data_IF_388503798953
#
_entry.id   IF_388503798953
#
_cell.length_a   1.000
_cell.length_b   1.000
_cell.length_c   1.000
_cell.angle_alpha   90.00
_cell.angle_beta   90.00
_cell.angle_gamma   90.00
#
_symmetry.space_group_name_H-M   'P 1'
#
loop_
_entity.id
_entity.type
_entity.pdbx_description
1 polymer ?
#
# COMPACT_ATOMS: atom_id res chain seq x y z
N UNK A 1 -4.95 -46.77 4.98
CA UNK A 1 -4.18 -44.75 6.07
C UNK A 1 -5.92 -44.69 6.84
N UNK A 2 -6.19 -44.98 8.11
CA UNK A 2 -7.27 -44.59 8.34
C UNK A 2 -8.10 -43.56 8.70
N UNK A 3 -9.18 -43.37 9.03
CA UNK A 3 -9.77 -42.11 9.02
C UNK A 3 -9.41 -41.06 9.96
N UNK A 4 -8.79 -41.81 10.80
CA UNK A 4 -8.38 -40.99 11.78
C UNK A 4 -6.72 -39.96 11.91
N UNK A 5 -5.88 -41.20 11.08
CA UNK A 5 -4.78 -40.37 10.97
C UNK A 5 -5.09 -38.99 9.73
N UNK A 6 -6.19 -39.21 8.92
CA UNK A 6 -5.92 -38.67 7.99
C UNK A 6 -6.76 -37.24 8.62
N UNK A 7 -7.78 -36.83 9.23
CA UNK A 7 -7.86 -35.85 10.39
C UNK A 7 -6.62 -35.40 10.76
N UNK A 8 -6.11 -36.17 11.52
CA UNK A 8 -5.11 -35.33 12.04
C UNK A 8 -4.07 -35.07 11.84
N UNK A 9 -3.71 -34.98 10.23
CA UNK A 9 -2.72 -34.56 9.00
C UNK A 9 -3.58 -33.07 8.68
N UNK A 10 -4.86 -33.37 8.51
CA UNK A 10 -5.67 -31.87 7.94
C UNK A 10 -5.69 -30.89 9.13
N UNK A 11 -5.54 -31.07 10.58
CA UNK A 11 -5.97 -30.43 11.55
C UNK A 11 -4.23 -29.75 11.96
N UNK A 12 -3.33 -30.82 11.53
CA UNK A 12 -1.86 -30.36 12.11
C UNK A 12 -1.40 -29.44 10.83
N UNK A 13 -1.92 -29.21 9.41
CA UNK A 13 -1.84 -28.57 8.25
C UNK A 13 -2.28 -26.98 8.83
N UNK A 14 -3.62 -27.23 8.90
CA UNK A 14 -4.08 -25.90 9.42
C UNK A 14 -3.85 -24.80 10.27
N UNK A 15 -3.35 -25.71 11.79
CA UNK A 15 -2.84 -24.92 12.87
C UNK A 15 -1.33 -24.23 12.37
N UNK A 16 -0.67 -24.89 11.09
CA UNK A 16 0.66 -24.57 11.31
C UNK A 16 0.09 -23.34 9.94
N UNK A 17 -0.61 -23.23 9.16
CA UNK A 17 -1.14 -22.12 8.11
C UNK A 17 -1.14 -20.79 9.58
N UNK A 18 -2.08 -21.39 9.88
CA UNK A 18 -2.61 -20.14 10.96
C UNK A 18 -1.82 -19.76 11.75
N UNK A 19 -0.97 -20.56 12.53
CA UNK A 19 0.73 -20.15 13.58
C UNK A 19 1.31 -18.94 12.13
N UNK A 20 1.46 -19.23 11.06
CA UNK A 20 2.34 -18.54 10.12
C UNK A 20 1.59 -17.24 10.15
N UNK A 21 0.23 -17.41 9.72
CA UNK A 21 -0.32 -15.96 9.69
C UNK A 21 -0.40 -15.53 10.85
N UNK A 22 -0.83 -15.57 12.20
CA UNK A 22 -0.48 -14.51 13.15
C UNK A 22 0.91 -14.39 13.57
N UNK A 23 2.34 -14.73 13.46
CA UNK A 23 3.30 -14.65 13.15
C UNK A 23 3.70 -13.75 12.58
N UNK A 24 3.43 -13.93 11.29
CA UNK A 24 3.46 -12.61 10.24
C UNK A 24 2.63 -11.54 10.39
N UNK A 25 1.51 -11.28 11.17
CA UNK A 25 0.88 -10.00 11.55
C UNK A 25 1.60 -9.72 12.94
N UNK A 26 2.39 -10.37 13.77
CA UNK A 26 2.81 -10.03 14.61
C UNK A 26 4.35 -9.12 14.11
N UNK A 27 4.92 -9.53 13.27
CA UNK A 27 5.85 -8.82 12.40
C UNK A 27 5.54 -7.87 11.91
N UNK A 28 4.14 -7.73 11.54
CA UNK A 28 3.66 -6.60 10.59
C UNK A 28 3.44 -5.29 12.23
N UNK A 29 2.68 -5.70 13.19
CA UNK A 29 2.73 -5.36 13.90
C UNK A 29 4.18 -4.28 14.84
N UNK A 30 5.06 -5.72 15.01
CA UNK A 30 6.42 -4.63 15.15
C UNK A 30 7.12 -3.74 14.23
N UNK A 31 6.39 -3.89 12.88
CA UNK A 31 7.20 -3.35 11.94
C UNK A 31 6.62 -1.52 11.92
N UNK A 32 4.96 -1.91 12.12
CA UNK A 32 4.21 -0.61 11.97
C UNK A 32 4.55 0.28 13.40
N UNK A 33 4.99 -0.28 14.87
CA UNK A 33 5.42 0.48 15.76
C UNK A 33 6.99 1.25 15.44
N UNK A 34 7.60 0.12 14.35
CA UNK A 34 9.05 0.91 14.16
C UNK A 34 8.95 1.75 13.52
N UNK A 35 8.08 1.76 12.08
CA UNK A 35 7.30 2.77 11.37
C UNK A 35 7.46 4.10 12.38
N UNK A 36 6.33 4.01 13.28
CA UNK A 36 6.16 5.09 14.14
C UNK A 36 7.23 5.48 14.70
N UNK A 37 8.02 4.49 15.68
CA UNK A 37 9.24 5.25 16.08
C UNK A 37 10.22 5.74 15.39
N UNK A 38 10.41 5.29 13.98
CA UNK A 38 11.42 6.14 13.39
C UNK A 38 11.20 7.39 12.46
N UNK A 39 11.53 7.94 12.11
CA UNK A 39 11.68 8.84 11.22
C UNK A 39 12.49 10.64 11.77
N UNK A 40 12.44 11.92 11.44
CA UNK A 40 13.63 12.62 11.35
C UNK A 40 13.77 12.91 13.09
N UNK A 41 11.84 13.43 13.70
CA UNK A 41 12.27 13.43 14.94
C UNK A 41 12.12 12.09 15.66
N UNK A 42 13.33 11.59 16.13
CA UNK A 42 13.19 9.86 16.90
C UNK A 42 11.81 10.19 17.72
N UNK A 43 10.99 9.38 17.90
CA UNK A 43 9.89 9.16 19.17
C UNK A 43 10.22 8.35 19.81
N UNK A 44 10.69 8.52 21.02
CA UNK A 44 10.56 6.99 22.15
C UNK A 44 9.42 6.35 22.06
N UNK A 45 9.59 5.17 22.63
CA UNK A 45 7.92 4.41 22.43
C UNK A 45 6.94 5.30 23.85
N UNK A 46 7.81 5.45 24.57
CA UNK A 46 6.52 5.92 26.25
C UNK A 46 6.01 7.17 25.35
N UNK A 47 6.58 8.15 24.46
CA UNK A 47 5.99 9.42 23.86
C UNK A 47 4.74 9.03 22.99
N UNK A 48 5.16 7.41 22.06
CA UNK A 48 4.09 7.57 21.38
C UNK A 48 2.83 7.23 22.05
N UNK A 49 3.29 5.91 23.29
CA UNK A 49 2.22 5.79 23.88
C UNK A 49 1.50 6.55 24.75
N UNK A 50 2.44 7.93 25.35
CA UNK A 50 1.45 9.09 25.78
C UNK A 50 0.73 10.00 24.94
N UNK A 51 0.98 10.22 23.18
CA UNK A 51 0.34 10.58 22.50
C UNK A 51 -0.47 9.83 21.87
N UNK A 52 -0.85 8.70 21.67
CA UNK A 52 -1.85 7.58 21.53
C UNK A 52 -2.98 7.89 22.46
N UNK A 53 -2.61 8.06 23.78
CA UNK A 53 -3.89 8.34 24.62
C UNK A 53 -4.24 8.69 25.04
N UNK A 54 -2.99 10.43 24.38
CA UNK A 54 -4.14 11.92 24.30
C UNK A 54 -5.10 11.87 23.23
N UNK A 55 -4.76 10.91 22.32
CA UNK A 55 -5.86 11.27 21.09
C UNK A 55 -5.94 12.19 20.39
N UNK A 56 -6.35 11.91 19.15
CA UNK A 56 -6.32 13.18 17.78
C UNK A 56 -6.66 14.54 18.33
N UNK A 57 -7.64 14.34 19.03
CA UNK A 57 -8.70 15.15 19.94
C UNK A 57 -8.36 16.58 20.97
N UNK A 58 -6.87 15.86 21.10
CA UNK A 58 -6.36 16.72 22.20
C UNK A 58 -6.42 18.34 22.14
N UNK A 59 -6.80 19.00 23.10
CA UNK A 59 -7.68 19.90 23.18
C UNK A 59 -6.74 21.22 22.87
N UNK A 60 -6.71 21.80 21.74
CA UNK A 60 -6.05 23.14 21.53
C UNK A 60 -5.59 24.07 22.30
N UNK A 61 -7.12 24.43 23.23
CA UNK A 61 -7.46 25.35 23.96
C UNK A 61 -6.10 25.37 24.87
N UNK A 62 -6.23 24.13 26.04
CA UNK A 62 -5.17 24.41 26.88
C UNK A 62 -3.75 24.75 26.33
N UNK A 63 -3.86 23.76 25.35
CA UNK A 63 -1.99 24.32 24.89
C UNK A 63 -1.78 25.32 24.35
N UNK A 64 -2.79 26.21 23.47
CA UNK A 64 -2.35 27.72 23.48
C UNK A 64 -2.31 28.24 24.86
N UNK A 65 -2.59 28.33 25.40
CA UNK A 65 -2.62 28.83 26.88
C UNK A 65 -1.33 28.10 27.60
N UNK A 66 -1.27 27.38 27.55
CA UNK A 66 0.33 26.69 28.06
C UNK A 66 1.56 27.40 26.81
N UNK A 67 1.16 27.39 26.05
CA UNK A 67 2.28 27.95 25.27
C UNK A 67 2.06 29.60 25.57
N UNK A 68 1.85 30.12 25.71
CA UNK A 68 1.40 31.79 25.64
C UNK A 68 2.36 31.69 27.29
N UNK A 69 1.91 31.21 28.14
CA UNK A 69 2.49 30.97 29.33
C UNK A 69 4.03 31.11 29.30
N UNK A 70 3.82 29.88 28.89
CA UNK A 70 5.47 29.52 29.10
C UNK A 70 6.54 30.91 28.61
N UNK A 71 5.78 31.41 27.49
CA UNK A 71 6.62 32.85 26.59
C UNK A 71 6.22 34.10 27.54
N UNK A 72 4.92 33.77 28.52
CA UNK A 72 5.08 35.58 29.47
C UNK A 72 5.49 35.03 30.87
N UNK A 73 6.12 33.88 31.38
CA UNK A 73 6.52 33.64 32.25
C UNK A 73 8.36 34.51 32.42
N UNK A 74 8.05 35.65 33.37
CA UNK A 74 9.28 36.54 34.03
C UNK A 74 10.38 35.56 34.56
N UNK A 75 11.69 36.74 34.73
CA UNK A 75 12.33 35.72 35.49
C UNK A 75 11.87 35.41 36.72
N UNK A 76 12.18 34.18 37.64
CA UNK A 76 11.74 33.64 38.81
C UNK A 76 11.42 35.13 40.38
N UNK A 77 10.84 35.21 40.93
CA UNK A 77 11.31 36.21 42.09
C UNK A 77 11.93 35.27 42.72
N UNK A 78 12.26 36.28 43.66
CA UNK A 78 12.97 35.62 44.88
C UNK A 78 12.23 35.10 45.83
N UNK A 79 12.67 33.17 46.05
CA UNK A 79 12.32 32.81 46.80
C UNK A 79 10.92 31.88 46.81
N UNK A 80 11.20 31.62 45.13
CA UNK A 80 9.43 31.11 44.54
C UNK A 80 10.45 30.35 43.29
N UNK A 81 11.94 30.19 43.16
CA UNK A 81 12.32 29.40 42.36
C UNK A 81 11.96 28.01 41.80
N UNK A 82 12.15 27.69 42.74
CA UNK A 82 10.83 25.72 43.08
C UNK A 82 9.74 25.61 42.36
N UNK A 83 8.66 27.25 42.51
CA UNK A 83 7.32 26.61 42.10
C UNK A 83 7.52 27.17 40.85
N UNK A 84 8.17 28.11 40.49
CA UNK A 84 8.55 28.66 38.67
C UNK A 84 9.29 27.66 38.23
N UNK A 85 10.07 26.50 38.07
CA UNK A 85 10.60 25.64 37.73
C UNK A 85 9.61 24.30 37.55
N UNK A 86 8.87 24.38 39.06
CA UNK A 86 7.50 23.65 38.32
C UNK A 86 6.52 23.92 37.57
N UNK A 87 6.55 25.19 37.48
CA UNK A 87 5.25 25.53 36.25
C UNK A 87 6.19 25.51 35.14
N UNK A 88 7.19 25.81 34.62
CA UNK A 88 8.10 25.86 33.55
C UNK A 88 7.96 24.58 33.18
N UNK A 89 8.14 23.12 34.13
CA UNK A 89 8.52 21.90 33.41
C UNK A 89 7.16 21.56 33.52
N UNK A 90 5.95 21.74 34.10
CA UNK A 90 4.19 21.41 33.35
C UNK A 90 4.12 22.14 32.07
N UNK A 91 4.57 23.61 31.57
CA UNK A 91 4.13 24.07 30.79
C UNK A 91 4.77 23.47 29.69
N UNK A 92 5.93 22.86 30.11
CA UNK A 92 7.11 22.95 28.89
C UNK A 92 6.55 20.88 28.67
N UNK A 93 6.18 20.20 29.09
CA UNK A 93 5.34 19.38 29.02
C UNK A 93 3.92 18.97 28.35
N UNK A 94 3.45 19.86 28.62
CA UNK A 94 1.91 20.19 27.51
C UNK A 94 2.39 20.68 26.34
N UNK A 95 3.04 21.20 25.91
CA UNK A 95 4.01 21.59 24.83
C UNK A 95 4.53 20.77 24.01
N UNK A 96 5.49 19.92 24.36
CA UNK A 96 6.10 18.38 23.90
C UNK A 96 4.67 17.88 23.66
N UNK A 97 3.97 17.48 24.71
CA UNK A 97 2.79 16.40 24.38
C UNK A 97 2.30 16.48 23.29
N UNK A 98 1.59 18.05 23.11
CA UNK A 98 1.26 18.50 21.72
C UNK A 98 1.70 18.24 20.15
N UNK A 99 3.28 19.10 20.43
CA UNK A 99 3.88 18.76 19.50
C UNK A 99 4.24 17.17 19.35
N UNK A 100 3.94 16.12 19.92
CA UNK A 100 4.08 14.40 19.83
C UNK A 100 2.81 14.33 19.27
N UNK A 101 1.66 14.44 19.90
CA UNK A 101 0.49 14.02 19.23
C UNK A 101 0.15 14.86 17.92
N UNK A 102 0.50 15.82 17.38
CA UNK A 102 0.56 16.39 16.07
C UNK A 102 1.40 16.00 15.35
N UNK A 103 2.22 15.58 15.42
CA UNK A 103 3.43 14.63 14.56
C UNK A 103 2.97 13.44 14.48
N UNK A 104 2.37 12.38 15.38
CA UNK A 104 2.05 11.44 15.48
C UNK A 104 0.07 10.80 14.85
N UNK A 105 -0.72 11.63 15.07
CA UNK A 105 -2.13 11.70 14.52
C UNK A 105 -1.61 12.38 13.17
N UNK A 106 -0.92 13.50 13.04
CA UNK A 106 -1.34 14.13 11.72
C UNK A 106 -0.65 13.85 10.66
N UNK A 107 0.97 12.98 10.96
CA UNK A 107 1.65 12.88 9.87
C UNK A 107 2.14 11.12 10.10
N UNK A 108 2.22 10.39 11.14
CA UNK A 108 2.99 9.32 11.16
C UNK A 108 1.46 8.31 11.30
N UNK A 109 1.06 8.66 11.56
CA UNK A 109 -0.21 6.95 11.66
C UNK A 109 -1.06 7.27 10.46
N UNK A 110 -1.54 8.51 9.22
CA UNK A 110 -1.48 8.10 8.50
C UNK A 110 -0.61 7.95 7.34
N UNK A 111 0.40 7.72 7.45
CA UNK A 111 2.00 7.36 6.53
C UNK A 111 1.56 5.66 6.77
N UNK A 112 2.09 5.65 8.09
CA UNK A 112 1.94 3.95 8.51
C UNK A 112 0.41 3.03 7.84
N UNK A 113 -0.66 3.74 8.24
CA UNK A 113 -1.64 3.18 8.05
C UNK A 113 -2.20 2.88 6.73
N UNK A 114 -1.78 3.64 6.03
CA UNK A 114 -1.96 3.78 4.15
C UNK A 114 -0.90 2.73 3.76
N UNK A 115 0.40 2.63 4.31
CA UNK A 115 1.41 1.77 3.85
C UNK A 115 0.45 0.24 4.34
N UNK A 116 0.22 0.30 5.20
CA UNK A 116 -0.53 -1.06 5.71
C UNK A 116 -1.48 -1.67 4.87
N UNK A 117 -2.65 -0.39 4.38
CA UNK A 117 -3.71 -0.68 3.63
C UNK A 117 -2.94 -1.05 2.03
N UNK A 118 -2.53 0.09 1.50
CA UNK A 118 -1.80 -0.32 0.06
C UNK A 118 -1.23 -1.68 0.15
N UNK A 119 -0.28 -2.05 1.05
CA UNK A 119 0.38 -3.58 0.93
C UNK A 119 -0.54 -4.68 1.17
N UNK A 120 -1.27 -4.38 1.77
CA UNK A 120 -2.95 -5.39 1.95
C UNK A 120 -3.68 -5.18 0.24
N UNK A 121 -3.47 -4.64 -0.31
CA UNK A 121 -4.36 -3.60 -1.44
C UNK A 121 -3.64 -4.85 -2.62
N UNK A 122 -2.45 -4.42 -2.46
CA UNK A 122 -1.03 -5.30 -3.80
C UNK A 122 -1.16 -6.72 -3.70
N UNK A 123 -1.33 -7.21 -2.41
CA UNK A 123 -1.01 -8.64 -1.84
C UNK A 123 -2.37 -9.07 -2.36
N UNK A 124 -3.50 -8.68 -1.88
CA UNK A 124 -4.63 -9.40 -2.32
C UNK A 124 -4.52 -9.09 -3.98
N UNK A 125 -4.52 -8.37 -4.38
CA UNK A 125 -4.46 -8.07 -6.30
C UNK A 125 -3.85 -8.69 -6.71
N UNK A 126 -2.43 -9.10 -6.29
CA UNK A 126 -1.12 -9.39 -6.94
C UNK A 126 -1.63 -11.01 -6.74
N UNK A 127 -2.24 -11.37 -5.87
CA UNK A 127 -2.21 -13.09 -5.78
C UNK A 127 -3.64 -13.69 -6.80
N UNK A 128 -4.50 -12.85 -6.64
CA UNK A 128 -5.97 -12.84 -7.66
C UNK A 128 -5.38 -12.85 -9.14
N UNK A 129 -4.26 -11.93 -9.27
CA UNK A 129 -4.10 -11.33 -10.76
C UNK A 129 -2.88 -12.88 -11.41
N UNK A 130 -2.48 -13.07 -10.29
CA UNK A 130 -1.26 -14.84 -10.91
C UNK A 130 -2.30 -15.66 -11.07
N UNK A 131 -3.71 -15.75 -10.37
CA UNK A 131 -4.61 -16.88 -10.35
C UNK A 131 -5.54 -16.84 -11.21
N UNK A 132 -6.22 -15.60 -12.28
CA UNK A 132 -6.16 -15.62 -13.16
C UNK A 132 -5.83 -15.85 -14.83
N UNK A 133 -4.17 -15.30 -14.33
CA UNK A 133 -3.60 -15.22 -15.62
C UNK A 133 -2.99 -16.15 -15.39
N UNK A 134 -3.10 -17.43 -14.50
CA UNK A 134 -2.43 -19.16 -14.61
C UNK A 134 -0.70 -18.21 -14.75
N UNK A 135 -0.35 -17.25 -13.79
CA UNK A 135 0.71 -16.96 -14.43
C UNK A 135 1.67 -16.62 -13.11
N UNK A 136 2.53 -16.77 -12.09
CA UNK A 136 3.04 -16.70 -11.11
C UNK A 136 4.03 -15.24 -10.67
N UNK A 137 4.52 -14.82 -12.07
CA UNK A 137 4.99 -13.50 -12.08
C UNK A 137 4.01 -12.37 -12.43
N UNK A 138 3.00 -12.23 -12.99
CA UNK A 138 1.80 -11.69 -13.05
C UNK A 138 1.66 -10.42 -12.15
N UNK A 139 1.49 -9.32 -11.95
CA UNK A 139 1.37 -8.46 -11.35
C UNK A 139 0.21 -7.10 -11.95
N UNK A 140 -0.78 -6.37 -11.14
CA UNK A 140 -1.24 -4.98 -11.53
C UNK A 140 -0.22 -4.09 -12.14
N UNK A 141 0.80 -3.97 -11.94
CA UNK A 141 2.05 -3.20 -12.14
C UNK A 141 2.36 -3.74 -13.89
N UNK A 142 2.67 -4.93 -14.01
CA UNK A 142 2.61 -5.17 -15.80
C UNK A 142 1.79 -5.54 -16.81
N UNK A 143 0.69 -5.18 -16.14
CA UNK A 143 -0.53 -4.77 -17.28
C UNK A 143 -0.91 -3.34 -17.03
N UNK A 144 -0.26 -2.53 -16.86
CA UNK A 144 -0.09 -1.02 -17.19
C UNK A 144 -0.96 -0.33 -16.15
N UNK A 145 -1.96 -0.80 -15.30
CA UNK A 145 -2.28 -0.35 -14.43
C UNK A 145 -1.39 1.37 -13.97
N UNK A 146 -0.28 0.93 -13.09
CA UNK A 146 0.60 1.94 -12.80
C UNK A 146 0.52 2.92 -13.79
N UNK A 147 1.48 2.63 -14.88
CA UNK A 147 1.09 4.12 -16.26
C UNK A 147 0.58 4.31 -16.20
N UNK A 148 -1.13 3.93 -16.04
CA UNK A 148 -2.12 4.82 -16.49
C UNK A 148 -2.11 5.76 -15.35
N UNK A 149 -2.48 5.39 -14.24
CA UNK A 149 -1.57 6.25 -13.33
C UNK A 149 -0.93 7.32 -12.67
N UNK A 150 0.17 6.82 -13.57
CA UNK A 150 1.45 7.81 -14.00
C UNK A 150 0.95 9.34 -14.60
N UNK A 151 0.17 8.69 -15.57
CA UNK A 151 -0.54 9.08 -16.93
C UNK A 151 -1.60 10.35 -16.27
N UNK A 152 -2.56 9.95 -15.75
CA UNK A 152 -3.41 10.23 -14.76
C UNK A 152 -2.88 11.51 -13.85
N UNK A 153 -1.92 11.35 -13.22
CA UNK A 153 -1.11 12.34 -12.24
C UNK A 153 -0.76 13.16 -13.18
N UNK A 154 0.10 12.94 -14.08
CA UNK A 154 1.25 14.17 -14.89
C UNK A 154 0.38 14.88 -15.35
N UNK A 155 -1.43 14.42 -15.96
CA UNK A 155 -1.82 15.45 -16.77
C UNK A 155 -2.87 16.41 -15.21
N UNK A 156 -2.87 15.86 -14.31
CA UNK A 156 -3.08 16.59 -13.29
C UNK A 156 -2.01 17.78 -12.76
N UNK A 157 -1.07 17.26 -12.94
CA UNK A 157 0.14 17.96 -12.51
C UNK A 157 0.21 18.93 -13.36
N UNK A 158 0.69 18.93 -14.57
CA UNK A 158 0.85 19.64 -15.63
C UNK A 158 -0.08 20.75 -15.65
N UNK A 159 -1.49 20.56 -15.95
CA UNK A 159 -2.66 20.99 -15.97
C UNK A 159 -2.68 22.17 -15.00
N UNK A 160 -2.34 21.51 -13.33
CA UNK A 160 -2.67 22.77 -12.75
C UNK A 160 -2.22 23.46 -12.08
N UNK A 161 -0.69 23.18 -12.65
CA UNK A 161 0.43 24.80 -12.96
C UNK A 161 -0.08 25.56 -13.82
N UNK A 162 -0.50 25.30 -14.69
CA UNK A 162 -1.63 26.29 -15.76
C UNK A 162 -2.33 27.02 -15.43
N UNK A 163 -3.04 26.69 -14.30
CA UNK A 163 -4.20 27.35 -13.55
C UNK A 163 -4.01 28.55 -12.52
N UNK A 164 -4.17 29.88 -12.61
CA UNK A 164 -3.71 30.35 -12.34
C UNK A 164 -4.60 30.10 -10.44
N UNK A 165 -4.07 30.30 -9.50
CA UNK A 165 -4.59 30.43 -8.46
C UNK A 165 -5.29 28.83 -7.64
N UNK A 166 -5.15 27.82 -8.61
CA UNK A 166 -5.44 26.91 -8.16
C UNK A 166 -4.58 25.52 -8.05
N UNK A 167 -3.11 26.31 -8.28
CA UNK A 167 -1.82 24.78 -8.43
C UNK A 167 -0.94 25.23 -6.68
N UNK A 168 -1.92 26.54 -6.15
CA UNK A 168 -0.94 27.02 -4.86
C UNK A 168 -1.86 26.47 -3.69
N UNK A 169 -3.14 25.67 -4.30
CA UNK A 169 -4.11 25.46 -3.06
C UNK A 169 -3.69 23.64 -2.36
N UNK A 170 -3.50 23.74 -1.33
CA UNK A 170 -2.98 21.74 -1.00
C UNK A 170 -4.12 21.04 -1.38
N UNK A 171 -5.32 21.03 -1.55
CA UNK A 171 -6.70 20.30 -1.57
C UNK A 171 -6.40 19.75 -3.12
N UNK A 172 -5.75 20.60 -4.16
CA UNK A 172 -4.97 20.27 -5.43
C UNK A 172 -4.18 18.91 -5.79
N UNK A 173 -3.42 18.77 -4.51
CA UNK A 173 -2.30 17.68 -4.48
C UNK A 173 -2.87 16.75 -3.92
N UNK A 174 -3.71 16.83 -2.88
CA UNK A 174 -4.50 15.86 -2.24
C UNK A 174 -5.58 15.29 -2.55
N UNK A 175 -6.47 16.02 -3.45
CA UNK A 175 -7.46 15.36 -4.15
C UNK A 175 -7.53 15.21 -5.55
N UNK A 176 -7.45 16.06 -6.76
CA UNK A 176 -7.26 16.27 -8.03
C UNK A 176 -5.92 15.26 -8.56
N UNK A 177 -4.77 15.16 -7.92
CA UNK A 177 -4.34 14.60 -8.12
C UNK A 177 -3.89 12.87 -8.03
N UNK A 178 -4.86 12.73 -6.91
CA UNK A 178 -5.19 10.94 -7.10
C UNK A 178 -6.51 10.50 -7.40
N UNK A 179 -7.56 11.90 -7.69
CA UNK A 179 -8.57 10.77 -8.40
C UNK A 179 -8.51 11.02 -10.17
N UNK A 180 -7.51 12.06 -10.63
CA UNK A 180 -6.68 11.94 -12.14
C UNK A 180 -6.27 10.19 -12.14
N UNK A 181 -5.14 10.40 -11.14
CA UNK A 181 -4.87 8.72 -11.10
C UNK A 181 -5.45 7.80 -10.89
N UNK A 182 -6.30 7.61 -10.53
CA UNK A 182 -7.77 6.32 -10.07
C UNK A 182 -8.54 6.80 -10.94
N UNK A 183 -8.89 7.48 -11.20
CA UNK A 183 -9.66 7.68 -12.79
C UNK A 183 -8.85 6.71 -14.02
N UNK A 184 -7.83 7.28 -14.37
CA UNK A 184 -6.59 6.71 -15.68
C UNK A 184 -6.89 5.45 -15.00
N UNK A 185 -6.08 4.65 -14.06
CA UNK A 185 -6.38 3.70 -13.95
C UNK A 185 -7.76 2.59 -13.98
N UNK A 186 -8.70 3.07 -13.52
CA UNK A 186 -9.96 2.20 -13.82
C UNK A 186 -10.34 2.56 -15.15
N UNK A 187 -9.93 3.48 -15.80
CA UNK A 187 -9.98 3.86 -17.88
C UNK A 187 -8.99 2.87 -17.92
N UNK A 188 -8.15 2.52 -17.87
CA UNK A 188 -6.48 1.10 -18.20
C UNK A 188 -7.77 -0.02 -18.24
N UNK A 189 -7.77 -0.20 -16.70
CA UNK A 189 -9.10 -1.47 -16.36
C UNK A 189 -10.46 -1.52 -17.37
N UNK A 190 -11.01 -0.80 -17.74
CA UNK A 190 -12.38 -0.54 -18.61
C UNK A 190 -11.67 -0.75 -20.10
N UNK A 191 -10.53 0.00 -21.04
CA UNK A 191 -9.58 -0.49 -21.92
C UNK A 191 -9.64 -2.12 -21.62
N UNK A 192 -8.94 -2.71 -21.14
CA UNK A 192 -8.56 -4.14 -21.49
C UNK A 192 -9.95 -5.16 -20.92
N UNK A 193 -10.58 -4.70 -20.04
CA UNK A 193 -11.88 -5.73 -19.60
C UNK A 193 -12.69 -5.50 -20.97
N UNK A 194 -12.73 -4.29 -21.84
CA UNK A 194 -13.37 -4.24 -23.20
C UNK A 194 -13.18 -5.53 -24.01
N UNK A 195 -11.77 -5.32 -24.00
CA UNK A 195 -11.23 -6.27 -24.56
C UNK A 195 -11.57 -7.62 -24.58
N UNK A 196 -11.24 -7.90 -23.13
CA UNK A 196 -11.93 -9.35 -23.06
C UNK A 196 -12.90 -9.35 -23.03
N UNK A 197 -14.36 -8.87 -23.34
CA UNK A 197 -15.47 -8.88 -23.38
C UNK A 197 -15.42 -9.27 -25.28
N UNK A 198 -15.21 -8.23 -25.55
CA UNK A 198 -15.23 -8.62 -27.42
C UNK A 198 -14.74 -10.11 -27.86
N UNK A 199 -13.18 -10.12 -27.27
CA UNK A 199 -12.03 -11.54 -27.18
C UNK A 199 -12.36 -12.55 -26.90
N UNK A 200 -13.39 -12.91 -25.85
CA UNK A 200 -12.80 -13.64 -24.14
C UNK A 200 -11.62 -13.28 -23.50
N UNK A 201 -12.31 -13.78 -21.98
CA UNK A 201 -11.25 -13.09 -21.14
C UNK A 201 -9.99 -14.25 -21.09
N UNK A 202 -9.45 -14.65 -21.76
CA UNK A 202 -8.49 -15.78 -21.63
C UNK A 202 -7.06 -15.64 -21.18
N UNK A 203 -5.86 -15.60 -20.45
CA UNK A 203 -5.08 -15.49 -19.52
C UNK A 203 -4.45 -14.57 -20.76
N UNK A 204 -4.04 -15.20 -22.07
CA UNK A 204 -3.24 -14.46 -23.23
C UNK A 204 -3.57 -13.05 -23.47
N UNK A 205 -5.27 -13.10 -24.13
CA UNK A 205 -5.44 -11.97 -23.83
C UNK A 205 -5.39 -10.78 -23.37
N UNK A 206 -5.42 -10.78 -22.11
CA UNK A 206 -5.58 -10.11 -20.67
C UNK A 206 -4.40 -9.39 -20.46
N UNK A 207 -3.04 -10.57 -21.13
CA UNK A 207 -1.70 -9.99 -20.05
C UNK A 207 -1.22 -9.14 -21.71
N UNK A 208 -1.30 -9.75 -22.99
CA UNK A 208 -0.99 -8.70 -24.46
C UNK A 208 -2.14 -7.22 -24.19
N UNK A 209 -3.27 -7.48 -23.95
CA UNK A 209 -3.81 -6.39 -23.36
C UNK A 209 -3.50 -5.16 -22.48
N UNK A 210 -3.38 -5.72 -21.76
CA UNK A 210 -1.83 -5.16 -20.68
C UNK A 210 -1.05 -4.45 -20.88
N UNK A 211 -0.05 -5.57 -21.92
CA UNK A 211 1.03 -5.10 -22.03
C UNK A 211 0.82 -3.73 -23.26
N UNK A 212 -0.28 -3.89 -24.10
CA UNK A 212 -0.47 -3.13 -25.10
C UNK A 212 -0.83 -1.73 -24.11
N UNK A 213 -1.72 -1.48 -23.30
CA UNK A 213 -2.08 -0.56 -22.30
C UNK A 213 -0.83 0.11 -21.67
N UNK A 214 0.10 -0.50 -21.18
CA UNK A 214 1.27 -0.24 -20.26
C UNK A 214 2.36 0.56 -21.41
N UNK A 215 2.46 0.01 -22.30
CA UNK A 215 2.93 1.38 -23.76
C UNK A 215 2.42 2.03 -23.84
N UNK A 216 1.16 2.13 -24.38
CA UNK A 216 0.36 3.36 -24.72
C UNK A 216 0.44 4.57 -23.23
N UNK A 217 -0.14 4.31 -22.29
CA UNK A 217 0.18 5.24 -21.56
C UNK A 217 1.17 5.51 -20.82
N UNK A 218 2.15 4.71 -20.91
CA UNK A 218 3.68 5.06 -21.10
C UNK A 218 4.57 6.01 -22.21
N UNK A 219 3.90 6.31 -23.43
CA UNK A 219 4.48 6.82 -23.96
C UNK A 219 4.01 8.43 -24.15
N UNK A 220 2.18 8.11 -23.97
CA UNK A 220 1.36 9.43 -23.34
C UNK A 220 1.84 9.99 -22.10
N UNK A 221 2.33 9.60 -21.31
CA UNK A 221 3.21 10.22 -19.75
C UNK A 221 4.38 10.62 -20.74
N UNK A 222 4.98 10.12 -21.30
CA UNK A 222 6.30 10.58 -21.74
C UNK A 222 6.41 11.54 -22.82
N UNK A 223 5.30 11.68 -23.43
CA UNK A 223 4.93 12.81 -24.36
C UNK A 223 4.41 14.14 -23.16
N UNK A 224 4.13 13.91 -22.31
CA UNK A 224 3.75 14.90 -20.91
C UNK A 224 4.51 15.20 -20.48
N UNK A 225 5.87 14.75 -20.11
CA UNK A 225 6.96 14.89 -19.68
C UNK A 225 7.60 16.10 -20.67
N UNK A 226 7.90 15.37 -21.59
CA UNK A 226 8.88 16.28 -22.76
C UNK A 226 8.19 17.64 -22.76
N UNK A 227 6.44 17.50 -22.55
CA UNK A 227 5.89 19.50 -22.87
C UNK A 227 6.12 19.80 -21.73
N UNK A 228 6.41 19.17 -20.72
CA UNK A 228 5.91 19.97 -19.39
C UNK A 228 7.30 20.56 -18.81
N UNK A 229 7.11 21.77 -18.15
CA UNK A 229 7.76 22.89 -17.62
C UNK A 229 9.22 21.74 -16.60
N UNK A 230 10.09 22.32 -16.52
CA UNK A 230 11.08 21.59 -15.47
C UNK A 230 10.43 21.13 -14.26
N UNK A 231 10.16 22.07 -13.72
CA UNK A 231 9.25 21.84 -12.10
C UNK A 231 7.97 20.89 -12.33
N UNK A 232 7.32 21.18 -13.34
CA UNK A 232 6.40 19.98 -13.31
C UNK A 232 6.61 18.37 -13.59
N UNK A 233 8.08 18.86 -14.57
CA UNK A 233 8.41 17.35 -14.90
C UNK A 233 9.07 16.89 -13.49
N UNK A 234 9.73 17.16 -13.03
CA UNK A 234 10.15 16.95 -11.38
C UNK A 234 9.02 16.51 -10.75
N UNK A 235 7.94 16.95 -10.48
CA UNK A 235 6.87 17.02 -9.88
C UNK A 235 6.46 15.44 -10.06
N UNK A 236 6.56 15.37 -11.35
CA UNK A 236 5.79 14.30 -11.90
C UNK A 236 6.62 12.82 -11.76
N UNK A 237 8.31 13.05 -11.70
CA UNK A 237 9.59 11.90 -11.53
C UNK A 237 8.78 11.65 -10.01
N UNK A 238 9.04 12.08 -9.13
CA UNK A 238 8.92 12.00 -7.47
C UNK A 238 7.47 11.37 -7.34
N UNK A 239 6.17 11.91 -8.09
CA UNK A 239 4.89 11.65 -7.88
C UNK A 239 5.32 9.94 -8.22
N UNK A 240 6.21 9.39 -9.50
CA UNK A 240 6.29 8.05 -9.95
C UNK A 240 7.18 7.11 -9.10
N UNK A 241 8.13 7.87 -8.53
CA UNK A 241 8.69 7.35 -6.95
C UNK A 241 8.19 5.94 -6.03
N UNK A 242 6.77 6.68 -5.97
CA UNK A 242 6.06 5.97 -4.95
C UNK A 242 6.26 6.75 -3.60
N UNK A 243 5.80 7.59 -2.55
CA UNK A 243 6.21 7.71 -1.41
C UNK A 243 5.27 7.93 -0.36
N UNK A 244 4.88 7.50 0.92
CA UNK A 244 4.13 7.57 2.23
C UNK A 244 4.44 8.81 2.36
N UNK A 245 5.01 9.83 2.26
CA UNK A 245 4.95 10.80 2.76
C UNK A 245 3.84 11.95 2.47
N UNK A 246 3.13 11.59 1.43
CA UNK A 246 2.09 12.36 1.09
C UNK A 246 0.46 11.85 1.75
N UNK A 247 0.59 10.54 2.24
CA UNK A 247 -0.22 9.86 2.93
C UNK A 247 -0.85 10.46 3.96
N UNK A 248 -2.54 10.82 4.03
CA UNK A 248 -3.23 11.58 4.98
C UNK A 248 -4.39 10.86 4.97
N UNK A 249 -5.12 11.41 5.58
CA UNK A 249 -6.38 10.87 6.53
C UNK A 249 -7.41 9.81 5.33
N UNK A 250 -7.21 11.11 4.11
CA UNK A 250 -8.47 10.74 2.95
C UNK A 250 -7.63 9.64 2.59
N UNK A 251 -6.27 9.47 2.51
CA UNK A 251 -5.64 7.73 1.78
C UNK A 251 -5.91 6.64 2.62
N UNK A 252 -6.56 7.05 3.80
CA UNK A 252 -6.59 5.99 5.11
C UNK A 252 -8.25 5.26 4.36
N UNK A 253 -8.79 6.55 4.24
CA UNK A 253 -10.02 6.27 4.69
C UNK A 253 -10.77 5.54 3.03
N UNK A 254 -10.08 6.10 1.80
CA UNK A 254 -10.61 5.42 0.83
C UNK A 254 -9.84 4.11 0.12
N UNK A 255 -8.78 3.76 1.08
CA UNK A 255 -8.32 2.41 0.86
C UNK A 255 -8.47 1.78 1.74
N UNK A 256 -9.01 2.08 3.03
CA UNK A 256 -10.49 0.96 3.40
C UNK A 256 -11.60 0.98 2.98
N UNK A 257 -11.74 1.74 2.55
CA UNK A 257 -13.42 1.65 1.92
C UNK A 257 -13.24 0.81 1.30
N UNK A 258 -12.52 0.90 0.34
CA UNK A 258 -12.36 0.43 -1.57
C UNK A 258 -12.09 -1.10 -0.60
N UNK A 259 -11.00 -1.39 0.31
CA UNK A 259 -10.82 -3.03 0.72
C UNK A 259 -12.22 -3.66 1.30
N UNK A 260 -12.77 -2.84 1.98
CA UNK A 260 -14.42 -3.25 2.48
C UNK A 260 -15.06 -3.53 1.88
N UNK A 261 -15.32 -2.93 0.77
CA UNK A 261 -16.29 -2.88 -0.05
C UNK A 261 -15.76 -3.91 -1.50
N UNK A 262 -14.43 -4.52 -1.20
CA UNK A 262 -13.72 -5.25 -2.41
C UNK A 262 -13.73 -6.63 -1.76
N UNK A 263 -13.83 -6.66 -0.05
CA UNK A 263 -13.60 -8.05 0.51
C UNK A 263 -14.76 -8.90 0.55
N UNK A 264 -16.06 -8.81 0.61
CA UNK A 264 -16.95 -9.75 0.18
C UNK A 264 -17.27 -10.11 -0.63
N UNK A 265 -16.96 -9.86 -2.01
CA UNK A 265 -16.79 -10.74 -3.31
C UNK A 265 -15.13 -11.69 -2.80
N UNK A 266 -13.88 -10.93 -2.39
CA UNK A 266 -12.87 -11.84 -2.77
C UNK A 266 -13.18 -13.17 -1.46
N UNK A 267 -13.52 -12.87 -0.16
CA UNK A 267 -13.95 -14.48 0.42
C UNK A 267 -15.12 -15.11 -0.71
N UNK A 268 -16.04 -14.43 -1.40
CA UNK A 268 -16.98 -15.46 -2.26
C UNK A 268 -16.12 -16.56 -2.69
N UNK A 269 -15.56 -15.47 -3.39
CA UNK A 269 -14.66 -16.15 -4.68
C UNK A 269 -13.34 -17.00 -4.31
N UNK A 270 -13.03 -17.34 -2.99
CA UNK A 270 -11.87 -17.88 -2.56
C UNK A 270 -11.74 -19.87 -2.77
N UNK A 271 -12.61 -19.78 -2.81
CA UNK A 271 -12.86 -21.50 -3.26
C UNK A 271 -12.48 -21.78 -5.01
N UNK A 272 -13.36 -20.71 -5.74
CA UNK A 272 -13.14 -20.51 -7.19
C UNK A 272 -12.23 -20.66 -7.70
N UNK A 273 -11.37 -19.36 -6.59
CA UNK A 273 -9.80 -19.15 -7.46
C UNK A 273 -9.00 -19.96 -7.36
N UNK A 274 -9.22 -20.98 -5.52
CA UNK A 274 -8.54 -22.18 -5.55
C UNK A 274 -8.74 -23.36 -6.38
N UNK A 275 -9.72 -23.37 -6.93
CA UNK A 275 -10.42 -24.78 -8.07
C UNK A 275 -9.90 -24.31 -9.67
N UNK A 276 -9.45 -22.77 -10.01
CA UNK A 276 -8.92 -22.32 -10.93
C UNK A 276 -7.98 -22.90 -11.50
N UNK A 277 -6.77 -22.82 -10.19
CA UNK A 277 -5.39 -23.29 -10.37
C UNK A 277 -5.34 -24.78 -10.59
N UNK A 278 -6.13 -25.68 -10.75
CA UNK A 278 -6.27 -27.18 -11.51
C UNK A 278 -6.73 -26.79 -12.94
N UNK A 279 -6.58 -25.60 -13.60
CA UNK A 279 -7.04 -25.32 -15.11
C UNK A 279 -8.38 -25.20 -15.23
N UNK A 280 -8.55 -24.46 -16.63
CA UNK A 280 -9.66 -24.05 -16.63
C UNK A 280 -11.13 -25.10 -17.12
N UNK A 281 -10.28 -26.34 -17.82
CA UNK A 281 -11.65 -27.40 -17.95
C UNK A 281 -11.63 -28.14 -16.31
N UNK A 282 -10.90 -28.62 -15.72
CA UNK A 282 -11.35 -29.13 -14.32
C UNK A 282 -12.16 -28.12 -13.33
N UNK A 283 -11.71 -26.63 -13.65
CA UNK A 283 -12.95 -25.83 -13.01
C UNK A 283 -13.59 -25.80 -13.49
N UNK A 284 -14.11 -25.81 -14.58
CA UNK A 284 -15.66 -25.64 -15.46
C UNK A 284 -16.68 -26.85 -15.23
N UNK A 285 -15.59 -28.23 -14.64
CA UNK A 285 -16.15 -29.54 -14.63
C UNK A 285 -16.86 -29.63 -13.37
N UNK A 286 -16.26 -28.69 -12.53
CA UNK A 286 -16.70 -28.20 -10.84
C UNK A 286 -17.98 -27.22 -10.91
N UNK A 287 -18.30 -26.91 -12.26
CA UNK A 287 -19.31 -25.43 -12.19
C UNK A 287 -19.11 -24.26 -12.28
N UNK A 288 -17.65 -23.97 -12.06
CA UNK A 288 -17.17 -22.68 -12.02
C UNK A 288 -17.48 -21.91 -13.39
N UNK A 289 -17.97 -20.68 -13.66
CA UNK A 289 -18.41 -19.95 -15.04
C UNK A 289 -16.74 -19.20 -14.82
N UNK A 290 -15.28 -19.57 -15.35
CA UNK A 290 -14.37 -19.08 -15.78
C UNK A 290 -14.29 -17.85 -16.16
N UNK A 291 -14.58 -17.32 -17.11
CA UNK A 291 -14.68 -16.12 -17.28
C UNK A 291 -15.19 -14.96 -16.58
N UNK A 292 -16.19 -15.44 -16.40
CA UNK A 292 -17.21 -14.36 -14.96
C UNK A 292 -16.42 -14.49 -13.61
N UNK A 293 -16.03 -15.32 -13.40
CA UNK A 293 -14.79 -15.11 -12.08
C UNK A 293 -13.80 -14.07 -12.81
N UNK A 294 -12.67 -15.17 -14.08
CA UNK A 294 -11.75 -13.38 -14.22
C UNK A 294 -12.51 -12.58 -14.55
N UNK A 295 -13.58 -12.25 -14.85
CA UNK A 295 -13.55 -10.77 -15.72
C UNK A 295 -14.35 -9.88 -13.52
N UNK A 296 -14.44 -10.68 -12.67
CA UNK A 296 -15.11 -10.20 -11.44
C UNK A 296 -13.85 -10.02 -10.85
N UNK A 297 -12.94 -11.09 -10.63
CA UNK A 297 -11.53 -10.90 -10.12
C UNK A 297 -10.89 -9.35 -10.67
N UNK A 298 -10.87 -9.21 -11.86
CA UNK A 298 -10.65 -8.07 -12.96
C UNK A 298 -10.63 -7.04 -12.24
N UNK A 299 -12.05 -6.94 -12.43
CA UNK A 299 -12.23 -6.09 -11.36
C UNK A 299 -11.83 -5.17 -10.44
N UNK A 300 -12.14 -6.46 -9.14
CA UNK A 300 -11.84 -6.31 -8.32
C UNK A 300 -10.22 -5.83 -7.79
N UNK A 301 -9.38 -6.45 -8.76
CA UNK A 301 -7.96 -6.05 -8.74
C UNK A 301 -7.91 -4.35 -8.97
N UNK A 302 -8.11 -4.37 -9.82
CA UNK A 302 -8.15 -2.78 -10.72
C UNK A 302 -8.77 -1.92 -9.69
N UNK A 303 -9.77 -1.96 -8.56
CA UNK A 303 -10.46 -1.15 -7.51
C UNK A 303 -9.14 -0.66 -6.45
N UNK A 304 -8.71 -2.10 -5.95
CA UNK A 304 -7.03 -2.27 -4.97
C UNK A 304 -6.04 -1.41 -5.68
N UNK A 305 -5.82 -1.80 -6.66
CA UNK A 305 -4.79 -1.43 -7.32
C UNK A 305 -4.97 0.32 -7.51
N UNK A 306 -5.71 0.76 -7.80
CA UNK A 306 -6.30 2.08 -8.20
C UNK A 306 -5.91 2.93 -6.45
N UNK A 307 -6.88 2.25 -5.53
CA UNK A 307 -7.02 2.92 -4.61
C UNK A 307 -5.20 2.60 -3.88
N UNK A 308 -5.22 1.89 -4.19
CA UNK A 308 -3.02 1.47 -3.71
C UNK A 308 -2.40 2.57 -4.29
N UNK A 309 -2.78 2.64 -5.67
CA UNK A 309 -1.22 3.49 -6.45
C UNK A 309 -2.09 5.33 -6.54
N UNK A 310 -3.39 5.46 -6.36
CA UNK A 310 -3.56 7.04 -6.46
C UNK A 310 -2.97 8.17 -5.91
N UNK A 311 -2.73 7.56 -4.22
CA UNK A 311 -2.39 8.54 -3.45
C UNK A 311 -0.77 8.67 -3.10
N UNK A 312 -0.42 7.51 -3.04
CA UNK A 312 0.95 7.49 -3.12
C UNK A 312 1.98 7.52 -3.39
N UNK A 313 1.84 7.14 -5.27
CA UNK A 313 2.46 7.01 -6.24
C UNK A 313 2.35 5.45 -7.27
N UNK A 314 3.63 5.35 -7.94
CA UNK A 314 3.37 3.68 -8.12
C UNK A 314 4.79 2.85 -7.09
N UNK A 315 4.30 1.67 -7.21
CA UNK A 315 4.69 1.22 -6.47
C UNK A 315 5.09 -0.15 -6.76
N UNK A 316 6.18 -1.00 -7.29
CA UNK A 316 6.23 -2.28 -8.10
C UNK A 316 6.93 -3.03 -6.75
N UNK A 317 6.75 -4.35 -7.76
CA UNK A 317 7.32 -5.41 -7.28
C UNK A 317 6.57 -6.15 -6.01
N UNK A 318 5.95 -5.55 -5.25
CA UNK A 318 5.12 -5.83 -3.95
C UNK A 318 3.63 -6.62 -4.03
N UNK A 319 3.10 -6.26 -5.30
CA UNK A 319 1.82 -7.51 -5.77
C UNK A 319 2.16 -8.26 -6.47
N UNK A 320 3.96 -8.76 -6.68
CA UNK A 320 4.71 -9.81 -7.56
C UNK A 320 5.12 -10.65 -5.71
N UNK A 321 5.76 -10.19 -5.11
CA UNK A 321 6.73 -11.15 -4.39
C UNK A 321 5.65 -11.57 -2.95
N UNK A 322 4.67 -10.62 -2.55
CA UNK A 322 3.82 -10.63 -1.24
C UNK A 322 3.26 -12.18 -1.73
N UNK A 323 2.37 -12.79 -3.15
CA UNK A 323 1.97 -13.64 -3.32
C UNK A 323 2.55 -14.89 -3.31
N UNK A 324 3.75 -14.78 -3.94
CA UNK A 324 5.14 -15.50 -4.29
C UNK A 324 5.26 -15.90 -2.40
N UNK A 325 5.32 -15.38 -1.69
CA UNK A 325 5.90 -15.62 -0.60
C UNK A 325 5.15 -16.42 0.20
N UNK A 326 3.49 -16.00 0.30
CA UNK A 326 2.70 -16.78 0.93
C UNK A 326 2.26 -17.57 0.51
N UNK A 327 2.22 -18.45 -0.67
CA UNK A 327 1.95 -19.55 -1.28
C UNK A 327 2.99 -20.46 -1.44
N UNK A 328 4.46 -20.08 -1.00
CA UNK A 328 5.70 -21.13 -0.53
C UNK A 328 5.83 -21.36 1.06
N UNK A 329 4.87 -20.56 1.98
CA UNK A 329 4.57 -20.69 3.44
C UNK A 329 3.31 -21.76 3.56
N UNK A 330 2.17 -21.61 2.96
CA UNK A 330 0.98 -21.78 3.22
C UNK A 330 0.31 -22.90 1.88
N UNK A 331 0.91 -22.69 0.96
CA UNK A 331 0.58 -23.33 -0.02
C UNK A 331 -0.70 -22.73 -1.39
N UNK A 332 -1.08 -23.09 -2.00
CA UNK A 332 -2.26 -22.56 -3.09
C UNK A 332 -3.36 -22.39 -2.86
N UNK A 333 -3.72 -23.05 -1.34
CA UNK A 333 -5.36 -22.80 -0.83
C UNK A 333 -5.46 -20.97 -0.74
N UNK A 334 -6.29 -20.60 -1.73
CA UNK A 334 -6.70 -19.45 -0.94
C UNK A 334 -7.16 -18.67 0.40
N UNK A 335 -7.90 -19.76 1.15
CA UNK A 335 -7.92 -19.26 1.95
C UNK A 335 -7.15 -19.06 3.18
N UNK A 336 -6.16 -19.23 3.01
CA UNK A 336 -4.69 -19.08 3.78
C UNK A 336 -3.75 -18.10 2.80
N UNK A 337 -4.18 -18.51 1.64
CA UNK A 337 -3.05 -17.88 0.99
C UNK A 337 -3.49 -16.46 0.31
N UNK A 338 -5.09 -16.35 0.52
CA UNK A 338 -5.24 -13.93 0.75
C UNK A 338 -4.71 -13.61 1.72
N UNK A 339 -4.87 -13.79 2.78
CA UNK A 339 -5.09 -13.28 4.27
C UNK A 339 -3.49 -13.14 4.20
N UNK A 340 -2.60 -14.52 3.57
CA UNK A 340 -1.10 -13.76 4.23
C UNK A 340 -0.32 -13.13 2.71
N UNK A 341 -1.19 -13.20 1.90
CA UNK A 341 -0.36 -12.37 0.71
C UNK A 341 -0.52 -11.15 0.73
N UNK A 342 -2.10 -10.11 1.75
CA UNK A 342 -2.45 -9.33 2.36
C UNK A 342 -1.41 -9.08 3.62
N UNK A 343 -1.27 -9.77 4.49
CA UNK A 343 -0.26 -9.36 5.66
C UNK A 343 1.17 -9.25 5.00
N UNK A 344 1.65 -9.98 3.97
CA UNK A 344 3.16 -9.70 3.82
C UNK A 344 3.09 -8.69 2.64
N UNK A 345 2.19 -8.37 1.97
CA UNK A 345 2.40 -7.24 1.18
C UNK A 345 2.96 -5.74 1.96
N UNK A 346 1.56 -5.80 3.25
CA UNK A 346 2.32 -4.99 4.19
C UNK A 346 3.35 -5.20 4.87
N UNK A 347 4.20 -6.25 5.63
CA UNK A 347 5.19 -6.32 5.79
C UNK A 347 6.49 -5.72 5.12
N UNK A 348 6.18 -6.27 3.78
CA UNK A 348 6.88 -5.72 2.59
C UNK A 348 7.20 -4.20 2.84
N UNK A 349 6.06 -3.60 2.45
CA UNK A 349 5.95 -2.14 1.98
C UNK A 349 5.83 -1.39 3.71
N UNK A 350 5.71 -1.34 4.53
CA UNK A 350 6.31 -0.90 6.05
C UNK A 350 7.54 -1.13 6.09
N UNK A 351 8.39 -2.72 6.20
CA UNK A 351 9.95 -2.78 6.24
C UNK A 351 10.25 -2.01 5.35
N UNK A 352 10.18 -1.45 3.99
CA UNK A 352 10.64 -0.23 3.05
C UNK A 352 10.33 0.74 3.59
N UNK A 353 9.76 1.13 4.28
CA UNK A 353 9.09 2.15 4.92
C UNK A 353 10.48 2.77 5.89
N UNK A 354 10.21 2.05 6.58
CA UNK A 354 11.50 1.90 7.88
C UNK A 354 12.72 1.72 7.68
N UNK A 355 13.20 1.42 6.30
CA UNK A 355 14.16 1.43 5.80
C UNK A 355 15.07 2.59 5.09
N UNK A 356 13.83 3.05 4.47
CA UNK A 356 14.00 4.30 3.80
C UNK A 356 14.24 5.67 4.41
N UNK A 357 13.13 5.16 6.31
CA UNK A 357 13.98 6.29 6.87
C UNK A 357 14.97 6.33 7.84
N UNK A 358 15.50 4.93 7.80
CA UNK A 358 16.72 4.47 8.69
C UNK A 358 17.73 4.85 7.81
N UNK A 359 17.39 4.86 6.08
CA UNK A 359 18.91 5.32 5.50
C UNK A 359 19.07 7.00 5.08
N UNK A 360 17.86 7.73 5.32
CA UNK A 360 17.75 8.94 4.83
C UNK A 360 17.10 10.09 6.24
N UNK A 361 18.33 10.15 7.08
CA UNK A 361 17.56 10.65 8.40
C UNK A 361 17.13 12.43 8.09
N UNK A 362 16.18 13.00 8.23
CA UNK A 362 15.38 14.22 7.54
C UNK A 362 15.27 13.76 6.39
N UNK A 363 15.05 12.97 5.64
CA UNK A 363 14.34 12.85 4.24
C UNK A 363 13.92 11.72 4.31
N UNK A 364 12.97 10.93 3.70
CA UNK A 364 12.41 9.40 3.67
C UNK A 364 13.05 8.86 1.99
N UNK A 365 13.84 8.64 1.77
CA UNK A 365 13.83 7.73 0.31
C UNK A 365 12.57 6.76 0.03
N UNK A 366 11.83 7.02 -1.23
CA UNK A 366 10.58 6.90 -1.35
C UNK A 366 10.45 5.26 -1.85
N UNK A 367 9.35 4.54 -1.23
CA UNK A 367 9.33 3.56 -0.68
C UNK A 367 9.61 2.55 -2.29
N UNK A 368 8.72 2.89 -3.01
CA UNK A 368 8.69 2.65 -4.50
C UNK A 368 10.34 2.08 -4.97
N UNK A 369 11.44 2.80 -4.64
CA UNK A 369 12.68 2.48 -4.75
C UNK A 369 13.19 1.57 -3.73
N UNK A 370 13.29 1.44 -2.71
CA UNK A 370 13.65 0.38 -2.12
C UNK A 370 13.22 -0.61 -2.13
N UNK A 371 11.50 -0.93 -2.51
CA UNK A 371 10.86 -2.19 -3.22
C UNK A 371 11.39 -2.70 -4.27
N UNK A 372 11.94 -1.80 -5.44
CA UNK A 372 12.32 -2.49 -6.38
C UNK A 372 13.45 -2.37 -6.40
N UNK A 373 14.57 -2.12 -5.90
CA UNK A 373 16.02 -2.37 -5.20
C UNK A 373 15.63 -3.71 -4.25
N UNK A 374 14.90 -4.26 -3.62
CA UNK A 374 14.98 -5.14 -2.79
C UNK A 374 14.09 -6.85 -3.80
N UNK A 375 13.62 -5.96 -4.85
CA UNK A 375 12.54 -6.66 -5.64
C UNK A 375 13.20 -7.83 -6.75
N UNK A 376 14.02 -7.01 -7.27
CA UNK A 376 14.79 -7.48 -8.33
C UNK A 376 15.73 -8.69 -7.73
N UNK A 377 16.75 -8.69 -6.67
CA UNK A 377 17.10 -9.79 -6.60
C UNK A 377 16.53 -10.94 -6.14
N UNK A 378 14.81 -10.83 -5.15
CA UNK A 378 14.32 -12.11 -4.88
C UNK A 378 13.66 -12.16 -6.05
N UNK A 379 13.32 -11.48 -7.37
CA UNK A 379 12.76 -12.25 -8.61
C UNK A 379 13.71 -13.05 -9.53
N UNK A 380 14.93 -12.61 -9.52
CA UNK A 380 16.20 -13.30 -9.85
C UNK A 380 16.24 -14.89 -8.94
N UNK A 381 15.82 -14.50 -7.52
CA UNK A 381 16.02 -16.17 -6.63
C UNK A 381 14.90 -16.87 -7.06
N UNK A 382 13.53 -16.07 -7.26
CA UNK A 382 12.30 -16.91 -7.96
C UNK A 382 12.85 -17.98 -8.90
N UNK A 383 13.48 -17.22 -9.91
CA UNK A 383 13.69 -17.78 -11.40
C UNK A 383 14.89 -18.58 -11.34
N UNK A 384 15.89 -18.79 -10.38
CA UNK A 384 16.85 -19.58 -10.39
C UNK A 384 16.00 -21.18 -9.72
N UNK A 385 15.10 -21.04 -8.94
CA UNK A 385 14.75 -22.23 -8.12
C UNK A 385 13.78 -22.70 -8.91
N UNK A 386 13.30 -21.99 -9.56
CA UNK A 386 12.04 -22.73 -10.64
C UNK A 386 12.45 -23.36 -11.97
N UNK A 387 13.87 -23.21 -12.23
CA UNK A 387 14.46 -23.99 -13.19
C UNK A 387 15.46 -25.31 -13.04
N UNK A 388 15.70 -25.17 -11.72
CA UNK A 388 16.07 -26.19 -10.93
C UNK A 388 15.08 -27.73 -10.93
N UNK A 389 13.52 -27.08 -10.37
CA UNK A 389 12.16 -28.36 -10.50
C UNK A 389 11.99 -28.47 -11.68
N UNK A 390 12.55 -28.29 -13.01
CA UNK A 390 11.72 -28.41 -13.93
C UNK A 390 13.50 -29.75 -14.60
N UNK A 391 14.31 -29.53 -14.34
CA UNK A 391 15.40 -30.66 -14.51
C UNK A 391 15.78 -31.18 -13.76
N UNK A 392 15.14 -31.92 -12.55
CA UNK A 392 14.72 -33.43 -12.08
C UNK A 392 13.41 -33.48 -12.04
#
# INVERSE_FOLDING_TARGET
>A
MTHASLHGSYRRGTDRRLFLLAATALVLLALALADLATGPSGMPLDDIFKALRAGPFYDKSRSEVASRALALLPAAPAGLESLWQGMGEFFGDEARLRKLVTILWGLRMPQTLTGILVGFCLGLAGLQMQTILANPLASPFTLGFSAAAGFGAALAIMFGGMMPGVAGHAWYGFIIVPAAAFAMTIGACGLIYLIAVLRSATPAILVLGGIAVLFFFQSLQSLLQFLATPEASQQIVFWLFGNLLKASWTSVAVGLATLVLCLPFIIRDTWALTTLRLGDANAMSLGIHVDRLRRRSFIIVSLLTAAAVSFIGTIGFVGLIAPHMARSLVGEDHRFALPLAAVTGAVILIGASVIGKILSPGGAIPVGIITAVAGVPMLFGIILRSGQRSAA
#
